data_IF_684403636334
#
_entry.id   IF_684403636334
#
_cell.length_a   1.000
_cell.length_b   1.000
_cell.length_c   1.000
_cell.angle_alpha   90.00
_cell.angle_beta   90.00
_cell.angle_gamma   90.00
#
_symmetry.space_group_name_H-M   'P 1'
#
loop_
_entity.id
_entity.type
_entity.pdbx_description
1 polymer ?
#
# COMPACT_ATOMS: atom_id res chain seq x y z
N UNK A 1 5.21 14.99 -14.81
CA UNK A 1 4.43 15.69 -13.48
C UNK A 1 3.04 15.10 -14.12
N UNK A 2 2.66 15.23 -15.16
CA UNK A 2 1.24 14.69 -15.55
C UNK A 2 0.82 13.31 -15.05
N UNK A 3 1.83 12.44 -14.78
CA UNK A 3 1.42 10.89 -13.62
C UNK A 3 1.01 11.14 -12.16
N UNK A 4 1.88 12.18 -11.74
CA UNK A 4 1.47 12.48 -10.10
C UNK A 4 -0.04 13.47 -10.42
N UNK A 5 -0.03 14.42 -11.50
CA UNK A 5 -1.27 15.09 -11.00
C UNK A 5 -2.79 14.70 -12.24
N UNK A 6 -2.63 13.57 -12.11
CA UNK A 6 -3.42 12.52 -13.07
C UNK A 6 -4.34 12.47 -12.08
N UNK A 7 -5.84 12.72 -12.64
CA UNK A 7 -6.94 12.72 -11.61
C UNK A 7 -7.81 11.13 -12.01
N UNK A 8 -8.00 10.26 -10.81
CA UNK A 8 -8.71 9.34 -10.59
C UNK A 8 -10.31 8.79 -11.45
N UNK A 9 -11.17 9.94 -12.06
CA UNK A 9 -12.14 10.08 -12.41
C UNK A 9 -13.08 8.95 -12.73
N UNK A 10 -12.42 7.83 -13.84
CA UNK A 10 -12.55 7.02 -14.71
C UNK A 10 -12.17 5.42 -14.21
N UNK A 11 -11.16 5.77 -12.75
CA UNK A 11 -10.57 4.36 -12.33
C UNK A 11 -9.36 4.02 -12.15
N UNK A 12 -8.51 3.51 -10.81
CA UNK A 12 -7.40 3.49 -10.64
C UNK A 12 -5.91 2.93 -11.09
N UNK A 13 -6.86 2.15 -12.07
CA UNK A 13 -5.90 1.66 -13.10
C UNK A 13 -5.31 2.08 -14.05
N UNK A 14 -5.74 3.39 -14.63
CA UNK A 14 -5.50 3.97 -15.64
C UNK A 14 -4.11 4.98 -15.35
N UNK A 15 -4.21 5.17 -14.26
CA UNK A 15 -2.70 5.79 -13.65
C UNK A 15 -1.80 4.65 -13.93
N UNK A 16 -0.33 5.40 -14.44
CA UNK A 16 0.41 4.16 -14.78
C UNK A 16 1.33 4.29 -13.44
N UNK A 17 1.25 5.19 -12.28
CA UNK A 17 1.97 4.92 -11.23
C UNK A 17 1.32 3.70 -10.68
N UNK A 18 0.10 3.68 -10.20
CA UNK A 18 -0.53 2.39 -9.39
C UNK A 18 -0.88 1.44 -10.60
N UNK A 19 -0.97 1.33 -11.43
CA UNK A 19 -0.67 -0.15 -12.48
C UNK A 19 0.84 -0.64 -12.48
N UNK A 20 1.63 0.97 -12.65
CA UNK A 20 3.06 0.13 -12.12
C UNK A 20 3.38 -0.54 -10.47
N UNK A 21 2.88 0.14 -9.70
CA UNK A 21 3.09 -0.54 -7.99
C UNK A 21 1.95 -1.62 -7.91
N UNK A 22 0.64 -1.79 -8.61
CA UNK A 22 -0.11 -3.36 -8.70
C UNK A 22 1.18 -4.83 -9.26
N UNK A 23 1.85 -3.79 -10.07
CA UNK A 23 2.71 -5.17 -10.79
C UNK A 23 3.94 -5.42 -9.62
N UNK A 24 4.52 -4.74 -9.32
CA UNK A 24 5.30 -4.68 -8.27
C UNK A 24 5.00 -5.51 -6.81
N UNK A 25 3.76 -5.11 -7.04
CA UNK A 25 3.05 -6.29 -5.71
C UNK A 25 3.19 -7.55 -6.24
N UNK A 26 3.47 -8.03 -7.13
CA UNK A 26 3.38 -9.46 -7.56
C UNK A 26 4.76 -10.04 -7.79
N UNK A 27 5.05 -11.30 -6.60
CA UNK A 27 6.44 -11.94 -6.47
C UNK A 27 6.80 -13.35 -7.67
N UNK A 28 7.76 -13.56 -7.73
CA UNK A 28 8.48 -14.20 -8.98
C UNK A 28 7.74 -15.71 -9.05
N UNK A 29 7.19 -15.79 -7.95
CA UNK A 29 6.25 -17.36 -8.08
C UNK A 29 4.51 -17.08 -8.86
N UNK A 30 4.25 -16.08 -8.82
CA UNK A 30 3.07 -15.21 -8.87
C UNK A 30 2.23 -14.91 -7.77
N UNK A 31 2.61 -15.16 -6.55
CA UNK A 31 1.95 -14.87 -5.49
C UNK A 31 1.82 -13.43 -5.27
N UNK A 32 1.16 -13.22 -4.04
CA UNK A 32 1.24 -11.63 -3.81
C UNK A 32 2.34 -11.31 -2.81
N UNK A 33 2.92 -10.12 -2.84
CA UNK A 33 4.01 -9.96 -1.59
C UNK A 33 3.48 -9.43 -0.30
N UNK A 34 3.83 -9.64 0.67
CA UNK A 34 3.26 -9.74 2.03
C UNK A 34 3.21 -8.11 2.33
N UNK A 35 2.16 -7.66 3.26
CA UNK A 35 2.21 -6.33 3.46
C UNK A 35 3.45 -5.34 4.06
N UNK A 36 3.89 -6.54 4.38
CA UNK A 36 5.58 -5.81 5.23
C UNK A 36 6.51 -5.61 4.47
N UNK A 37 6.45 -6.19 3.41
CA UNK A 37 7.90 -5.84 2.23
C UNK A 37 7.00 -5.20 1.21
N UNK A 38 6.36 -5.13 1.60
CA UNK A 38 5.29 -4.47 -0.14
C UNK A 38 4.98 -2.81 0.78
N UNK A 39 4.77 -2.55 1.80
CA UNK A 39 4.69 -0.82 2.67
C UNK A 39 5.99 -0.14 2.07
N UNK A 40 6.92 -0.62 2.06
CA UNK A 40 8.16 0.00 2.04
C UNK A 40 8.30 0.60 0.69
N UNK A 41 7.39 -0.32 -0.41
CA UNK A 41 7.41 0.08 -1.40
C UNK A 41 6.96 1.98 -2.38
N UNK A 42 5.71 1.62 -1.25
CA UNK A 42 5.15 2.33 -1.37
C UNK A 42 5.46 4.20 -0.71
N UNK A 43 6.69 3.98 0.30
CA UNK A 43 7.63 5.02 1.54
C UNK A 43 8.27 5.01 0.20
N UNK A 44 9.17 4.59 -0.20
CA UNK A 44 9.98 4.61 -1.79
C UNK A 44 9.21 5.39 -2.57
N UNK A 45 8.29 5.38 -3.15
CA UNK A 45 7.45 6.23 -4.28
C UNK A 45 6.97 7.39 -3.84
N UNK A 46 6.72 7.63 -2.46
CA UNK A 46 6.43 8.99 -1.88
C UNK A 46 7.40 9.82 -1.53
N UNK A 47 8.93 8.95 -1.27
CA UNK A 47 10.02 9.66 -1.50
C UNK A 47 10.32 10.54 -2.61
N UNK A 48 10.33 9.41 -3.32
CA UNK A 48 11.01 9.80 -5.02
C UNK A 48 9.98 10.85 -5.39
N UNK A 49 8.77 10.92 -5.71
CA UNK A 49 7.60 11.65 -5.65
C UNK A 49 7.85 13.09 -5.37
N UNK A 50 8.61 13.16 -3.99
CA UNK A 50 8.54 14.20 -3.15
C UNK A 50 9.85 15.37 -4.00
N UNK A 51 10.73 14.69 -4.09
CA UNK A 51 12.02 14.65 -4.33
C UNK A 51 11.88 15.16 -5.91
N UNK A 52 11.00 14.67 -7.13
CA UNK A 52 10.80 15.02 -8.07
C UNK A 52 10.36 16.48 -8.25
N UNK A 53 9.50 16.72 -7.53
CA UNK A 53 8.54 18.07 -7.20
C UNK A 53 9.68 19.14 -6.90
N UNK A 54 10.75 18.83 -5.82
CA UNK A 54 11.70 19.91 -5.59
C UNK A 54 12.61 19.92 -6.63
N UNK A 55 13.29 18.92 -7.89
CA UNK A 55 13.90 19.10 -8.63
C UNK A 55 13.16 19.64 -9.97
N UNK A 56 11.83 19.22 -10.59
CA UNK A 56 11.16 20.28 -10.93
C UNK A 56 10.82 21.42 -10.90
N UNK A 57 10.53 21.97 -9.24
CA UNK A 57 10.58 23.30 -9.15
C UNK A 57 11.86 24.46 -9.39
N UNK A 58 12.61 23.25 -9.31
CA UNK A 58 14.25 24.02 -9.29
C UNK A 58 14.37 24.53 -10.80
N UNK A 59 14.24 23.45 -11.75
CA UNK A 59 14.45 23.27 -12.94
C UNK A 59 13.61 24.49 -13.31
N UNK A 60 12.32 25.24 -13.16
CA UNK A 60 11.14 25.36 -13.92
C UNK A 60 11.74 27.38 -12.84
N UNK A 61 11.78 27.30 -11.79
CA UNK A 61 13.09 28.66 -11.46
C UNK A 61 14.25 28.80 -12.38
N UNK A 62 14.92 27.85 -12.42
CA UNK A 62 16.34 28.15 -13.23
C UNK A 62 15.71 28.72 -14.79
N UNK A 63 15.12 28.38 -15.35
CA UNK A 63 14.54 28.56 -16.90
C UNK A 63 14.11 29.86 -16.59
N UNK A 64 13.00 30.50 -15.55
CA UNK A 64 12.59 31.40 -15.28
C UNK A 64 13.64 32.75 -15.00
N UNK A 65 14.69 32.60 -13.96
CA UNK A 65 15.81 33.29 -14.41
C UNK A 65 16.25 33.18 -15.19
N UNK A 66 16.74 32.74 -15.85
CA UNK A 66 17.38 32.97 -17.34
C UNK A 66 16.67 33.77 -17.94
N UNK A 67 15.23 33.61 -18.50
CA UNK A 67 14.41 34.38 -19.12
C UNK A 67 14.38 35.83 -18.84
N UNK A 68 14.06 35.87 -17.19
CA UNK A 68 14.17 37.02 -16.43
C UNK A 68 15.91 38.03 -16.68
N UNK A 69 16.82 37.19 -16.82
CA UNK A 69 18.07 38.06 -17.25
C UNK A 69 18.10 38.44 -18.46
N UNK A 70 17.58 37.20 -19.60
CA UNK A 70 17.81 38.07 -20.60
C UNK A 70 16.82 39.38 -21.24
N UNK A 71 15.59 39.26 -20.69
CA UNK A 71 14.86 40.39 -20.52
C UNK A 71 15.57 41.65 -20.46
N UNK A 72 16.26 41.75 -19.29
CA UNK A 72 16.90 43.03 -18.26
C UNK A 72 18.22 43.01 -19.34
N UNK A 73 19.04 42.04 -19.41
CA UNK A 73 20.23 42.32 -20.62
C UNK A 73 19.56 43.36 -21.81
N UNK A 74 18.83 42.95 -22.51
CA UNK A 74 17.95 43.31 -23.74
C UNK A 74 17.44 44.85 -23.40
N UNK A 75 16.99 44.79 -22.12
CA UNK A 75 16.35 46.67 -21.57
C UNK A 75 17.67 47.12 -21.82
N UNK A 76 18.70 46.84 -20.65
CA UNK A 76 20.29 47.42 -20.64
C UNK A 76 20.41 47.85 -21.56
N UNK A 77 20.87 47.46 -22.34
CA UNK A 77 21.25 47.81 -23.94
C UNK A 77 20.37 48.58 -24.73
N UNK A 78 19.49 48.54 -24.24
CA UNK A 78 18.20 49.82 -25.21
C UNK A 78 18.06 50.76 -24.15
N UNK A 79 18.33 50.95 -23.24
CA UNK A 79 18.68 52.40 -22.53
C UNK A 79 20.04 53.16 -22.53
N UNK A 80 20.94 52.44 -23.41
CA UNK A 80 22.41 52.89 -23.55
C UNK A 80 23.48 52.37 -22.43
N UNK A 81 23.48 51.62 -21.50
CA UNK A 81 24.03 51.64 -20.11
C UNK A 81 25.10 50.83 -20.60
N UNK A 82 25.76 50.59 -19.94
CA UNK A 82 27.03 49.32 -19.67
C UNK A 82 25.92 48.39 -19.30
N UNK A 83 26.18 46.76 -20.23
CA UNK A 83 25.96 45.79 -19.56
C UNK A 83 26.65 44.70 -18.46
N UNK A 84 25.88 45.01 -17.63
CA UNK A 84 26.53 44.12 -16.03
C UNK A 84 25.56 42.96 -16.26
N UNK A 85 25.94 41.71 -16.59
CA UNK A 85 25.46 40.91 -16.28
C UNK A 85 25.35 39.95 -15.05
N UNK A 86 26.07 40.16 -13.78
CA UNK A 86 25.58 40.60 -12.33
C UNK A 86 24.50 41.33 -11.62
N UNK A 87 24.27 42.13 -12.12
CA UNK A 87 23.31 43.40 -12.12
C UNK A 87 21.79 42.84 -12.40
N UNK A 88 22.02 42.11 -13.86
CA UNK A 88 20.92 41.48 -14.27
C UNK A 88 20.35 40.66 -13.87
N UNK A 89 21.43 39.66 -13.11
CA UNK A 89 21.14 38.80 -12.64
C UNK A 89 20.48 38.67 -11.28
N UNK A 90 21.58 39.36 -10.33
CA UNK A 90 21.17 39.71 -9.50
C UNK A 90 19.03 40.04 -9.08
N UNK A 91 18.83 41.14 -10.07
CA UNK A 91 17.32 41.54 -10.44
C UNK A 91 16.58 40.15 -10.73
N UNK A 92 16.75 39.39 -11.32
CA UNK A 92 16.26 38.46 -12.20
C UNK A 92 15.86 37.16 -11.34
N UNK A 93 16.98 36.89 -10.12
CA UNK A 93 16.17 36.36 -8.82
C UNK A 93 16.00 36.75 -7.91
N UNK A 94 15.62 38.43 -7.80
CA UNK A 94 15.03 38.88 -6.87
C UNK A 94 13.54 38.63 -7.38
N UNK A 95 13.03 39.20 -8.50
CA UNK A 95 11.68 39.13 -9.39
C UNK A 95 10.80 37.70 -9.99
N UNK A 96 12.21 36.76 -9.97
CA UNK A 96 11.78 35.23 -9.83
C UNK A 96 10.74 34.68 -8.97
N UNK A 97 9.73 33.69 -9.46
CA UNK A 97 9.18 33.51 -8.56
C UNK A 97 10.16 32.37 -7.44
N UNK A 98 9.58 32.79 -5.76
CA UNK A 98 10.39 32.32 -5.10
C UNK A 98 9.82 30.40 -4.79
N UNK A 99 11.04 29.55 -4.91
CA UNK A 99 10.52 28.70 -4.77
C UNK A 99 10.00 27.96 -3.95
N UNK A 100 9.56 28.57 -2.80
CA UNK A 100 8.54 27.57 -2.11
C UNK A 100 7.67 27.87 -2.60
N UNK A 101 7.18 28.85 -3.30
CA UNK A 101 5.68 29.31 -4.32
C UNK A 101 5.14 28.21 -4.82
N UNK A 102 6.37 27.53 -5.97
CA UNK A 102 6.48 26.93 -6.91
C UNK A 102 5.77 25.85 -6.15
N UNK A 103 7.21 25.21 -5.34
CA UNK A 103 6.83 23.65 -4.57
C UNK A 103 5.56 24.02 -4.26
N UNK A 104 4.93 24.57 -3.61
CA UNK A 104 3.50 24.87 -2.58
C UNK A 104 2.78 24.65 -3.39
N UNK A 105 2.86 25.28 -4.25
CA UNK A 105 1.44 25.02 -5.50
C UNK A 105 1.61 23.92 -6.14
N UNK A 106 2.94 23.14 -6.30
CA UNK A 106 2.89 21.64 -6.96
C UNK A 106 2.16 20.33 -5.68
N UNK A 107 2.71 20.89 -4.31
CA UNK A 107 2.02 20.04 -3.38
C UNK A 107 1.06 20.00 -3.23
N UNK A 108 0.17 21.17 -3.15
CA UNK A 108 -1.13 21.71 -2.96
C UNK A 108 -2.20 21.03 -4.12
N UNK A 109 -1.58 20.68 -5.36
CA UNK A 109 -2.36 20.34 -6.84
C UNK A 109 -2.44 18.26 -6.32
N UNK A 110 -1.25 17.81 -6.08
CA UNK A 110 -1.29 16.34 -6.12
C UNK A 110 -0.24 15.86 -5.53
N UNK A 111 0.56 16.27 -4.24
CA UNK A 111 0.94 15.96 -3.35
C UNK A 111 0.53 15.63 -1.93
N UNK A 112 -0.79 16.08 -1.67
CA UNK A 112 -1.87 16.01 -0.08
C UNK A 112 -2.94 15.23 -0.68
N UNK A 113 -3.34 14.94 0.23
CA UNK A 113 -4.74 14.05 0.43
C UNK A 113 -6.05 15.07 0.54
N UNK A 114 -6.35 14.29 -0.16
CA UNK A 114 -8.11 15.48 -0.79
C UNK A 114 -8.86 15.05 -0.16
N UNK A 115 -8.96 15.22 1.70
CA UNK A 115 -9.32 15.27 2.65
C UNK A 115 -10.21 16.81 2.82
N UNK A 116 -11.86 16.55 2.71
CA UNK A 116 -12.35 17.58 2.70
C UNK A 116 -12.97 18.38 1.68
N UNK A 117 -12.67 18.12 0.54
CA UNK A 117 -13.10 19.21 -0.77
C UNK A 117 -14.34 17.86 -1.61
N UNK A 118 -15.51 18.16 -1.37
CA UNK A 118 -16.12 17.44 -2.04
C UNK A 118 -16.33 17.37 -3.70
N UNK A 119 -15.89 18.57 -4.37
CA UNK A 119 -15.38 18.34 -6.06
C UNK A 119 -14.32 18.36 -5.94
N UNK A 120 -12.64 18.12 -5.25
CA UNK A 120 -12.29 17.44 -5.78
C UNK A 120 -11.51 16.11 -6.21
N UNK A 121 -11.27 15.81 -7.06
CA UNK A 121 -10.89 14.30 -7.39
C UNK A 121 -9.60 13.83 -7.07
N UNK A 122 -9.27 12.77 -6.49
CA UNK A 122 -8.35 12.19 -6.20
C UNK A 122 -7.44 11.91 -7.15
N UNK A 123 -6.16 12.13 -6.20
CA UNK A 123 -5.17 11.71 -7.32
C UNK A 123 -4.16 10.33 -7.03
N UNK A 124 -3.37 10.13 -7.94
CA UNK A 124 -2.27 8.98 -7.45
C UNK A 124 -1.86 8.77 -5.89
N UNK A 125 -1.57 10.04 -5.60
CA UNK A 125 -0.91 10.32 -4.25
C UNK A 125 -1.68 10.07 -2.97
N UNK A 126 -3.36 10.75 -3.72
CA UNK A 126 -3.80 10.24 -2.56
C UNK A 126 -3.88 8.38 -2.32
N UNK A 127 -4.49 7.70 -3.16
CA UNK A 127 -4.48 6.07 -3.02
C UNK A 127 -3.02 5.37 -2.38
N UNK A 128 -2.07 6.14 -2.75
CA UNK A 128 -0.79 5.31 -2.38
C UNK A 128 -0.46 6.13 -0.61
N UNK A 129 -1.02 7.56 -0.59
CA UNK A 129 -0.99 7.57 1.35
C UNK A 129 -1.63 6.67 1.91
N UNK A 130 -2.60 6.39 1.22
CA UNK A 130 -4.31 5.50 2.01
C UNK A 130 -3.33 4.11 2.17
N UNK A 131 -3.32 3.49 1.12
CA UNK A 131 -2.49 1.91 1.36
C UNK A 131 -1.62 2.04 1.64
N UNK A 132 -0.62 2.76 2.36
CA UNK A 132 0.56 3.07 2.78
C UNK A 132 0.03 3.16 4.18
N UNK A 133 -0.82 3.89 4.70
CA UNK A 133 -1.49 4.28 6.08
C UNK A 133 -2.12 2.93 6.59
N UNK A 134 -2.76 2.54 5.79
CA UNK A 134 -3.35 0.93 5.84
C UNK A 134 -2.17 0.00 6.15
N UNK A 135 -1.25 -0.27 5.27
CA UNK A 135 -0.36 -0.95 5.60
C UNK A 135 0.53 -0.97 7.18
N UNK A 136 0.97 0.43 7.31
CA UNK A 136 1.59 0.68 8.36
C UNK A 136 -0.06 0.23 9.95
N UNK A 137 -1.20 0.19 9.21
CA UNK A 137 -1.73 0.03 10.35
C UNK A 137 -2.07 -1.61 10.37
N UNK A 138 -1.79 -2.01 9.42
CA UNK A 138 -1.84 -4.23 9.67
C UNK A 138 -0.55 -4.06 10.50
N UNK A 139 0.59 -3.37 9.87
CA UNK A 139 2.02 -3.94 10.58
C UNK A 139 1.95 -3.95 12.50
N UNK A 140 1.18 -2.82 12.70
CA UNK A 140 0.84 -2.41 13.77
C UNK A 140 0.09 -3.27 14.76
N UNK A 141 -1.23 -3.24 14.09
CA UNK A 141 -2.04 -3.91 14.59
C UNK A 141 -2.69 -5.61 14.39
N UNK A 142 -1.79 -6.13 13.42
CA UNK A 142 -1.94 -7.26 13.06
C UNK A 142 -1.14 -7.96 14.48
N UNK A 143 -1.10 -9.01 14.66
CA UNK A 143 -0.64 -9.60 16.04
C UNK A 143 0.88 -10.73 15.06
N UNK A 144 1.96 -9.97 14.99
CA UNK A 144 3.04 -10.99 14.77
C UNK A 144 3.31 -12.09 15.70
N UNK A 145 4.57 -12.90 15.44
CA UNK A 145 4.61 -13.66 16.40
C UNK A 145 5.37 -13.03 17.66
N UNK A 146 5.00 -13.44 18.69
CA UNK A 146 5.38 -13.31 20.36
C UNK A 146 4.37 -12.25 21.14
N UNK A 147 3.04 -12.35 20.31
CA UNK A 147 2.08 -11.14 21.04
C UNK A 147 0.78 -11.83 21.32
N UNK A 148 1.32 -13.53 21.99
CA UNK A 148 0.85 -14.33 22.91
C UNK A 148 1.31 -14.70 23.89
N UNK A 149 0.73 -14.42 25.03
CA UNK A 149 1.93 -14.15 26.54
C UNK A 149 1.03 -15.57 26.65
N UNK A 150 1.80 -16.64 27.22
CA UNK A 150 1.40 -18.05 27.64
C UNK A 150 1.69 -18.12 29.00
N UNK A 151 0.78 -18.09 30.33
CA UNK A 151 1.40 -18.09 31.27
C UNK A 151 0.10 -19.28 32.03
N UNK A 152 0.58 -20.64 32.57
CA UNK A 152 -0.14 -22.05 32.74
C UNK A 152 -1.22 -22.31 32.20
N UNK A 153 -2.35 -21.85 32.40
CA UNK A 153 -3.33 -22.49 31.83
C UNK A 153 -4.27 -20.89 31.03
N UNK A 154 -3.32 -20.03 31.13
CA UNK A 154 -4.05 -18.30 30.49
C UNK A 154 -3.62 -18.01 29.28
N UNK A 155 -3.95 -17.70 28.34
CA UNK A 155 -3.60 -17.04 27.79
C UNK A 155 -4.27 -15.55 27.08
N UNK A 156 -2.82 -14.96 27.20
CA UNK A 156 -3.64 -13.63 27.61
C UNK A 156 -2.72 -12.87 25.84
N UNK A 157 -3.91 -12.16 25.16
CA UNK A 157 -3.74 -11.09 23.98
C UNK A 157 -4.14 -10.11 24.11
N UNK A 158 -3.31 -9.46 24.09
CA UNK A 158 -3.57 -7.69 24.57
C UNK A 158 -4.18 -7.58 25.96
N UNK A 159 -5.40 -7.29 25.91
CA UNK A 159 -6.31 -6.74 27.03
C UNK A 159 -7.59 -7.71 27.26
N UNK A 160 -7.49 -9.03 26.43
CA UNK A 160 -8.18 -10.26 26.87
C UNK A 160 -6.94 -10.90 26.92
N UNK A 161 -8.01 -11.51 28.17
CA UNK A 161 -7.38 -13.14 28.64
C UNK A 161 -8.59 -14.45 28.92
N UNK A 162 -8.11 -15.00 28.56
CA UNK A 162 -9.49 -16.37 28.93
C UNK A 162 -8.37 -17.84 29.26
N UNK A 163 -8.86 -18.68 29.82
CA UNK A 163 -8.21 -19.96 30.01
C UNK A 163 -8.37 -20.87 29.01
N UNK A 164 -7.33 -21.70 28.58
CA UNK A 164 -7.16 -22.67 27.77
C UNK A 164 -8.87 -23.63 27.46
N UNK A 165 -9.36 -24.03 28.77
CA UNK A 165 -11.24 -24.53 28.88
C UNK A 165 -11.80 -23.58 28.11
N UNK A 166 -11.98 -22.30 27.94
CA UNK A 166 -12.80 -21.48 27.66
C UNK A 166 -12.90 -21.18 26.15
N UNK A 167 -11.43 -21.50 25.71
CA UNK A 167 -11.19 -21.23 24.45
C UNK A 167 -11.75 -22.57 23.89
N UNK A 168 -11.44 -23.77 24.41
CA UNK A 168 -11.72 -25.06 23.51
C UNK A 168 -12.91 -25.22 23.75
N UNK A 169 -13.87 -24.78 24.72
CA UNK A 169 -15.30 -24.80 24.87
C UNK A 169 -16.42 -23.91 23.16
N UNK A 170 -15.08 -22.42 23.33
CA UNK A 170 -15.59 -21.75 22.16
C UNK A 170 -15.62 -22.49 20.99
N UNK A 171 -13.93 -23.22 20.78
CA UNK A 171 -13.88 -23.93 19.96
C UNK A 171 -14.97 -24.94 19.41
N UNK A 172 -15.81 -26.04 20.04
CA UNK A 172 -16.21 -26.79 20.28
C UNK A 172 -17.92 -26.37 19.77
N UNK A 173 -17.98 -25.30 20.80
CA UNK A 173 -19.27 -24.64 20.64
C UNK A 173 -19.40 -24.31 18.60
N UNK A 174 -17.93 -23.64 17.75
CA UNK A 174 -18.53 -22.94 16.71
C UNK A 174 -17.81 -24.19 15.82
N UNK A 175 -17.08 -25.46 16.23
CA UNK A 175 -17.37 -26.70 15.03
C UNK A 175 -18.82 -27.16 14.92
N UNK A 176 -19.24 -27.27 16.10
CA UNK A 176 -20.79 -27.85 16.13
C UNK A 176 -21.69 -27.07 15.10
N UNK A 177 -21.59 -25.49 15.32
CA UNK A 177 -22.75 -24.76 14.39
C UNK A 177 -21.85 -24.83 13.41
N UNK A 178 -20.89 -25.15 13.23
CA UNK A 178 -20.37 -25.20 11.57
C UNK A 178 -20.80 -26.60 11.07
N UNK A 179 -20.69 -27.89 11.65
CA UNK A 179 -21.19 -28.95 11.35
C UNK A 179 -23.01 -29.15 10.75
N UNK A 180 -23.49 -28.46 11.87
CA UNK A 180 -24.58 -28.08 11.56
C UNK A 180 -24.93 -27.33 10.51
N UNK A 181 -24.54 -25.88 9.75
CA UNK A 181 -24.58 -25.67 8.67
C UNK A 181 -24.04 -26.34 6.99
N UNK A 182 -22.64 -27.46 7.69
CA UNK A 182 -22.75 -28.04 6.41
C UNK A 182 -23.68 -28.76 6.28
N UNK A 183 -24.12 -30.19 7.11
CA UNK A 183 -25.28 -30.64 7.65
C UNK A 183 -26.72 -30.19 6.63
N UNK A 184 -27.10 -29.10 6.86
CA UNK A 184 -27.89 -28.12 6.16
C UNK A 184 -27.87 -28.02 4.51
N UNK A 185 -26.84 -27.68 4.05
CA UNK A 185 -26.03 -27.65 3.22
C UNK A 185 -25.82 -28.65 2.06
N UNK A 186 -25.41 -29.81 2.83
CA UNK A 186 -25.28 -31.26 2.37
C UNK A 186 -26.97 -32.14 1.98
N UNK A 187 -27.25 -31.08 2.58
CA UNK A 187 -29.38 -31.88 2.49
C UNK A 187 -29.06 -33.36 3.34
N UNK A 188 -28.33 -33.65 4.57
CA UNK A 188 -28.47 -34.33 5.30
C UNK A 188 -29.33 -34.42 6.29
N UNK A 189 -30.04 -35.16 7.26
CA UNK A 189 -30.57 -35.06 8.40
C UNK A 189 -29.40 -34.63 9.67
N UNK A 190 -28.36 -35.64 9.49
CA UNK A 190 -27.70 -35.91 10.79
C UNK A 190 -26.48 -35.85 10.04
N UNK A 191 -25.30 -35.29 11.32
CA UNK A 191 -23.59 -35.28 10.80
C UNK A 191 -23.15 -36.28 10.82
N UNK A 192 -23.79 -37.01 11.23
CA UNK A 192 -22.99 -38.84 11.09
C UNK A 192 -23.43 -39.05 9.58
N UNK A 193 -23.96 -39.03 8.55
CA UNK A 193 -24.30 -39.02 7.25
C UNK A 193 -23.06 -38.68 6.12
N UNK A 194 -22.26 -37.20 6.59
CA UNK A 194 -21.58 -36.76 6.42
C UNK A 194 -19.88 -37.48 6.08
N UNK A 195 -19.17 -37.27 4.71
CA UNK A 195 -18.26 -38.23 4.72
C UNK A 195 -17.54 -38.09 5.96
N UNK A 196 -16.84 -38.79 6.04
CA UNK A 196 -15.29 -38.82 7.90
C UNK A 196 -14.23 -38.38 6.93
N UNK A 197 -14.07 -37.25 6.74
CA UNK A 197 -12.74 -36.35 6.73
C UNK A 197 -11.33 -36.99 8.20
N UNK A 198 -10.37 -37.80 7.89
CA UNK A 198 -9.84 -38.09 8.65
C UNK A 198 -9.06 -37.04 9.11
N UNK A 199 -9.45 -35.46 9.52
CA UNK A 199 -8.92 -34.58 9.82
C UNK A 199 -7.32 -34.28 10.42
N UNK A 200 -7.27 -35.47 11.87
CA UNK A 200 -6.39 -35.56 12.53
C UNK A 200 -4.99 -35.99 12.07
N UNK A 201 -5.05 -36.67 10.54
CA UNK A 201 -3.73 -37.67 9.52
C UNK A 201 -3.32 -36.41 8.99
N UNK A 202 -4.12 -35.50 8.64
CA UNK A 202 -3.57 -34.23 7.60
C UNK A 202 -2.85 -33.37 8.15
N UNK A 203 -1.62 -33.00 7.41
CA UNK A 203 -0.96 -32.26 8.16
C UNK A 203 -0.72 -30.62 7.02
N UNK A 204 -0.70 -29.85 7.67
CA UNK A 204 -0.76 -28.56 6.60
C UNK A 204 1.06 -27.79 6.89
N UNK A 205 1.26 -27.20 5.70
CA UNK A 205 2.56 -26.45 5.70
C UNK A 205 2.01 -25.38 5.91
N UNK A 206 1.72 -24.45 7.09
CA UNK A 206 1.28 -22.92 6.96
C UNK A 206 2.34 -22.05 6.21
N UNK A 207 3.01 -22.48 6.31
CA UNK A 207 4.29 -21.31 5.79
C UNK A 207 4.87 -21.68 4.62
N UNK A 208 4.15 -22.32 3.55
CA UNK A 208 4.05 -22.96 2.33
C UNK A 208 2.96 -21.71 1.78
N UNK A 209 3.27 -20.56 1.24
CA UNK A 209 2.03 -19.14 0.66
C UNK A 209 2.30 -19.83 -0.73
N UNK A 210 3.28 -20.39 -2.08
CA UNK A 210 3.17 -20.70 -3.03
C UNK A 210 1.37 -20.83 -3.82
N UNK A 211 1.53 -19.99 -4.73
CA UNK A 211 0.03 -19.88 -5.34
C UNK A 211 -0.29 -21.53 -6.17
N UNK A 212 -1.77 -21.81 -5.41
CA UNK A 212 -2.07 -22.90 -5.92
C UNK A 212 -1.83 -24.18 -5.02
N UNK A 213 -0.51 -24.01 -4.17
CA UNK A 213 -0.81 -24.36 -3.00
C UNK A 213 -1.96 -25.15 -1.76
N UNK A 214 -2.16 -26.67 -1.91
CA UNK A 214 -3.20 -26.84 -0.99
C UNK A 214 -2.80 -28.49 0.27
N UNK A 215 -2.98 -28.12 1.07
CA UNK A 215 -2.52 -29.22 1.88
C UNK A 215 -2.67 -30.58 1.64
N UNK A 216 -3.43 -30.72 0.40
CA UNK A 216 -3.68 -32.01 0.11
C UNK A 216 -2.53 -32.48 -1.12
N UNK A 217 -1.82 -31.16 -1.68
CA UNK A 217 -0.06 -31.56 -2.22
C UNK A 217 0.75 -31.73 -1.33
N UNK A 218 0.84 -31.70 0.00
CA UNK A 218 1.95 -32.21 1.10
C UNK A 218 2.22 -33.71 1.32
N UNK A 219 3.57 -33.53 0.92
CA UNK A 219 4.06 -35.06 0.80
C UNK A 219 3.76 -35.74 1.91
N UNK A 220 3.02 -35.29 3.69
CA UNK A 220 3.18 -35.88 3.94
C UNK A 220 1.52 -36.74 4.30
N UNK A 221 0.73 -36.03 3.41
CA UNK A 221 -0.90 -36.32 3.00
C UNK A 221 -0.89 -37.11 1.76
N UNK A 222 -0.11 -37.57 1.01
CA UNK A 222 -0.12 -38.06 -0.20
C UNK A 222 -0.62 -39.88 -0.12
N UNK A 223 -0.94 -40.02 1.34
CA UNK A 223 -1.12 -41.28 1.72
C UNK A 223 -3.14 -41.79 1.68
N UNK A 224 -3.43 -40.32 2.13
CA UNK A 224 -4.74 -39.97 2.08
C UNK A 224 -5.79 -40.18 1.15
N UNK A 225 -5.76 -40.64 -0.34
CA UNK A 225 -6.03 -40.63 -1.58
C UNK A 225 -7.56 -41.24 -0.95
N UNK A 226 -8.57 -39.94 -1.49
CA UNK A 226 -9.99 -40.28 -1.70
C UNK A 226 -10.51 -41.03 -2.53
N UNK A 227 -9.44 -42.12 -3.45
CA UNK A 227 -10.51 -42.98 -4.20
C UNK A 227 -10.86 -44.42 -3.58
N UNK A 228 -12.61 -44.02 -3.44
CA UNK A 228 -13.13 -44.68 -2.21
C UNK A 228 -14.90 -43.80 -2.91
N UNK A 229 -15.17 -43.34 -3.69
CA UNK A 229 -16.18 -43.38 -4.11
C UNK A 229 -16.23 -44.05 -5.46
#
# INVERSE_FOLDING_TARGET
MALLDHRLAAGEYRSAIISGLAVMGIRKDGGWMDVLDYTPIYSAVIKIARAMVVYQSYVERQAEVARLKQAKMDEQQREGGSSDEREAQEEAEEEATSMFRIVRKKVQRFMTVTSGNARAEPTPMDWIYEARTYGMHIRFNTPAGGTIDWVGDRIKHRRVQFRMGELTEMLHSLKDEARGLITTLAMVDDVSQLPQIPWSSFEDDHSEDRVGYSFLEDDRNRGHDFYGL
#
